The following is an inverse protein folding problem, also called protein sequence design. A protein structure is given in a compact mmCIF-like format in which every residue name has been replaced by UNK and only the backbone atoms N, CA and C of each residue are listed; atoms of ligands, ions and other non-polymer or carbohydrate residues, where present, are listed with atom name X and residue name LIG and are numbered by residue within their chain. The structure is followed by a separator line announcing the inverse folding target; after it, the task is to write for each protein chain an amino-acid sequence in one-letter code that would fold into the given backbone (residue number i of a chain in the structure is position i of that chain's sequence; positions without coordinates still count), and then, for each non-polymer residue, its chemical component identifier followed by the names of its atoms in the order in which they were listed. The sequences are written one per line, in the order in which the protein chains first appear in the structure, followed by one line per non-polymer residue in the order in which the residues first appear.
data_IF_259636711082
#
_entry.id   IF_259636711082
#
_cell.length_a   1.000
_cell.length_b   1.000
_cell.length_c   1.000
_cell.angle_alpha   90.00
_cell.angle_beta   90.00
_cell.angle_gamma   90.00
#
_symmetry.space_group_name_H-M   'P 1'
#
loop_
_entity.id
_entity.type
_entity.pdbx_description
1 polymer ?
#
# COMPACT_ATOMS: atom_id res chain seq x y z
N UNK A 1 26.87 38.22 -6.52
CA UNK A 1 27.99 37.85 -7.57
C UNK A 1 28.43 36.69 -7.69
N UNK A 2 28.61 35.78 -6.63
CA UNK A 2 29.46 34.39 -6.14
C UNK A 2 28.21 33.58 -6.66
N UNK A 3 27.28 33.47 -6.40
CA UNK A 3 25.87 31.98 -6.55
C UNK A 3 25.78 31.62 -8.31
N UNK A 4 26.14 32.93 -8.66
CA UNK A 4 25.86 32.86 -10.62
C UNK A 4 26.94 31.75 -10.91
N UNK A 5 27.97 32.58 -10.29
CA UNK A 5 28.98 32.07 -11.42
C UNK A 5 29.98 30.41 -10.27
N UNK A 6 29.29 29.88 -9.51
CA UNK A 6 29.30 28.60 -8.89
C UNK A 6 27.96 27.89 -9.56
N UNK A 7 26.72 28.05 -10.09
CA UNK A 7 25.77 27.64 -10.36
C UNK A 7 25.93 27.57 -11.81
N UNK A 8 26.31 28.30 -12.51
CA UNK A 8 25.97 28.32 -13.93
C UNK A 8 24.61 28.84 -13.78
N UNK A 9 24.04 28.46 -15.84
CA UNK A 9 22.66 29.16 -15.99
C UNK A 9 21.34 28.65 -14.73
N UNK A 10 20.69 29.53 -15.13
CA UNK A 10 19.01 28.97 -14.14
C UNK A 10 18.72 27.43 -13.53
N UNK A 11 18.49 27.32 -12.27
CA UNK A 11 18.13 26.26 -11.49
C UNK A 11 17.16 25.38 -12.31
N UNK A 12 17.79 24.23 -12.97
CA UNK A 12 16.79 23.24 -13.92
C UNK A 12 15.98 22.32 -12.83
N UNK A 13 14.43 21.93 -12.84
CA UNK A 13 14.15 21.06 -12.28
C UNK A 13 13.87 19.69 -13.27
N UNK A 14 14.30 18.98 -12.35
CA UNK A 14 14.33 17.70 -13.25
C UNK A 14 13.26 16.34 -12.08
N UNK A 15 12.57 16.03 -13.28
CA UNK A 15 11.34 15.06 -12.56
C UNK A 15 11.73 13.49 -12.68
N UNK A 16 11.57 13.02 -12.17
CA UNK A 16 12.44 11.09 -12.39
C UNK A 16 10.28 10.78 -12.46
N UNK A 17 10.28 9.54 -13.35
CA UNK A 17 8.83 9.12 -13.33
C UNK A 17 8.92 8.40 -12.21
N UNK A 18 7.65 8.33 -11.16
CA UNK A 18 7.97 7.48 -9.94
C UNK A 18 8.21 6.33 -10.28
N UNK A 19 8.12 5.58 -9.43
CA UNK A 19 8.27 3.70 -9.32
C UNK A 19 6.93 3.60 -9.11
N UNK A 20 6.69 2.33 -9.97
CA UNK A 20 5.44 1.73 -9.71
C UNK A 20 5.27 0.29 -8.72
N UNK A 21 4.59 0.03 -7.97
CA UNK A 21 4.78 -1.02 -7.27
C UNK A 21 3.16 -1.70 -6.72
N UNK A 22 3.02 -2.88 -6.32
CA UNK A 22 1.69 -3.58 -6.14
C UNK A 22 1.80 -3.25 -4.27
N UNK A 23 0.65 -3.01 -3.71
CA UNK A 23 0.48 -3.31 -2.74
C UNK A 23 -1.11 -3.77 -2.11
N UNK A 24 -1.32 -4.01 -0.92
CA UNK A 24 -2.61 -4.45 -0.43
C UNK A 24 -2.58 -3.81 0.80
N UNK A 25 -4.01 -3.46 1.46
CA UNK A 25 -4.47 -2.98 2.33
C UNK A 25 -5.63 -3.30 3.33
N UNK A 26 -5.63 -3.13 4.09
CA UNK A 26 -7.15 -3.06 5.08
C UNK A 26 -8.38 -1.62 4.57
N UNK A 27 -9.33 -1.87 4.43
CA UNK A 27 -10.24 -1.12 4.78
C UNK A 27 -10.66 0.07 6.01
N UNK A 28 -10.25 0.87 6.62
CA UNK A 28 -11.00 1.36 7.71
C UNK A 28 -11.69 2.53 7.42
N UNK A 29 -12.68 2.49 8.42
CA UNK A 29 -13.26 3.68 8.63
C UNK A 29 -13.46 3.79 10.10
N UNK A 30 -12.49 5.97 9.82
CA UNK A 30 -12.40 6.24 11.42
C UNK A 30 -13.81 6.82 11.65
N UNK A 31 -13.74 7.43 13.42
CA UNK A 31 -14.34 7.92 14.05
C UNK A 31 -15.17 8.84 13.35
N UNK A 32 -14.36 9.78 12.64
CA UNK A 32 -14.49 11.35 12.16
C UNK A 32 -15.66 10.54 10.44
N UNK A 33 -15.90 9.66 10.58
CA UNK A 33 -16.44 8.56 9.16
C UNK A 33 -15.51 8.85 7.85
N UNK A 34 -14.14 9.08 7.95
CA UNK A 34 -12.72 8.80 7.15
C UNK A 34 -12.66 7.60 6.67
N UNK A 35 -12.04 7.44 5.77
CA UNK A 35 -12.01 6.14 4.89
C UNK A 35 -10.34 5.89 5.30
N UNK A 36 -9.55 4.68 5.61
CA UNK A 36 -8.16 4.99 5.63
C UNK A 36 -7.48 3.64 4.91
N UNK A 37 -6.97 3.46 4.22
CA UNK A 37 -6.30 1.84 4.09
C UNK A 37 -4.99 2.29 4.84
N UNK A 38 -5.18 0.86 5.32
CA UNK A 38 -4.41 0.90 6.64
C UNK A 38 -3.48 -0.45 6.89
N UNK A 39 -2.12 -0.50 6.57
CA UNK A 39 -0.88 -1.71 6.25
C UNK A 39 -1.72 -2.72 7.25
N UNK A 40 -1.33 -3.90 6.83
CA UNK A 40 -1.53 -5.49 7.66
C UNK A 40 -0.55 -5.48 8.22
N UNK A 41 0.46 -4.78 9.19
CA UNK A 41 1.20 -4.92 9.92
C UNK A 41 0.62 -3.72 10.71
N UNK A 42 1.57 -3.23 12.05
CA UNK A 42 1.30 -2.69 13.21
C UNK A 42 2.31 -1.04 12.96
N UNK A 43 1.58 -0.65 11.81
CA UNK A 43 2.17 0.53 11.19
C UNK A 43 0.86 1.56 11.09
N UNK A 44 1.40 2.82 11.10
CA UNK A 44 -0.03 3.65 11.03
C UNK A 44 -0.72 3.79 9.44
N UNK A 45 -1.72 3.86 9.64
CA UNK A 45 -2.84 3.95 8.53
C UNK A 45 -2.36 5.24 7.52
N UNK A 46 -2.59 4.99 6.32
CA UNK A 46 -2.34 6.08 4.96
C UNK A 46 -3.28 6.91 5.16
N UNK A 47 -2.64 8.19 5.31
CA UNK A 47 -3.30 9.62 5.05
C UNK A 47 -3.94 9.72 3.84
N UNK A 48 -5.03 10.48 3.31
CA UNK A 48 -5.50 10.46 2.13
C UNK A 48 -4.53 12.07 1.94
N UNK A 49 -4.34 12.21 0.43
CA UNK A 49 -4.00 13.38 0.48
C UNK A 49 -2.20 13.38 0.93
N UNK A 50 -1.77 12.49 1.48
CA UNK A 50 -0.46 12.33 2.42
C UNK A 50 0.24 11.46 1.91
N UNK A 51 1.51 11.92 1.49
CA UNK A 51 2.63 10.58 0.75
C UNK A 51 3.03 9.93 2.08
N UNK A 52 3.08 8.74 2.41
CA UNK A 52 3.72 8.33 3.59
C UNK A 52 5.12 8.22 3.34
N UNK A 53 5.44 8.80 4.84
CA UNK A 53 7.10 8.54 4.86
C UNK A 53 7.83 7.62 5.33
N UNK A 54 8.65 6.68 4.71
CA UNK A 54 9.35 5.65 5.51
C UNK A 54 9.81 5.86 7.16
N UNK A 55 9.42 5.46 7.72
CA UNK A 55 10.21 5.38 9.37
C UNK A 55 10.46 3.98 9.45
N UNK A 56 11.68 4.10 10.55
CA UNK A 56 12.33 2.67 10.96
C UNK A 56 11.88 2.75 12.35
N UNK A 57 10.99 1.65 12.86
CA UNK A 57 10.37 1.31 14.23
C UNK A 57 11.36 0.59 15.24
N UNK A 58 12.87 1.10 14.83
CA UNK A 58 13.82 0.96 16.07
C UNK A 58 14.20 -0.12 15.69
N UNK A 59 13.30 -1.01 16.32
CA UNK A 59 14.18 -2.71 16.27
C UNK A 59 15.15 -3.48 15.33
N UNK A 60 14.56 -3.08 13.66
CA UNK A 60 15.46 -2.67 12.46
C UNK A 60 16.15 -1.87 12.23
N UNK A 61 16.57 -0.72 12.82
CA UNK A 61 17.62 -0.12 12.90
C UNK A 61 18.73 -0.81 13.97
N UNK A 62 18.49 -0.95 15.85
CA UNK A 62 19.05 -1.34 16.21
C UNK A 62 19.96 -2.40 16.17
N UNK A 63 19.41 -3.37 15.24
CA UNK A 63 20.02 -4.62 14.53
C UNK A 63 21.17 -4.12 14.01
N UNK A 64 20.62 -3.65 12.94
CA UNK A 64 21.61 -2.68 12.04
C UNK A 64 22.84 -1.91 12.55
N UNK A 65 22.15 -1.04 12.81
CA UNK A 65 23.44 -0.05 14.30
C UNK A 65 24.31 -1.19 15.02
N UNK A 66 24.06 -2.22 15.85
CA UNK A 66 24.84 -3.20 16.06
C UNK A 66 26.12 -3.81 15.25
N UNK A 67 25.83 -3.26 14.05
CA UNK A 67 26.77 -4.03 13.19
C UNK A 67 27.16 -2.58 12.32
N UNK A 68 26.66 -1.18 12.43
CA UNK A 68 27.45 -0.47 12.35
C UNK A 68 27.02 0.90 13.20
N UNK A 69 27.91 1.12 14.35
CA UNK A 69 27.17 1.91 14.92
C UNK A 69 27.88 3.30 14.73
N UNK A 70 28.42 3.08 14.19
CA UNK A 70 28.67 5.35 13.61
C UNK A 70 27.62 5.50 12.47
N UNK A 71 26.97 4.66 11.91
CA UNK A 71 26.01 5.16 11.35
C UNK A 71 24.22 5.81 11.35
N UNK A 72 24.19 5.50 13.22
CA UNK A 72 23.35 5.86 13.62
C UNK A 72 22.47 6.95 13.65
N UNK A 73 23.51 8.39 13.81
CA UNK A 73 22.60 9.56 13.36
C UNK A 73 22.44 10.35 12.04
N UNK A 74 22.79 9.01 10.92
CA UNK A 74 22.68 9.31 9.81
C UNK A 74 21.84 8.15 8.97
N UNK A 75 21.07 7.55 9.76
CA UNK A 75 20.20 6.46 9.35
C UNK A 75 19.04 7.01 8.43
N UNK A 76 18.58 6.81 7.25
CA UNK A 76 17.48 7.09 6.02
C UNK A 76 16.53 5.98 5.70
N UNK A 77 15.46 5.83 5.86
CA UNK A 77 14.68 4.76 5.86
C UNK A 77 14.41 5.24 4.05
N UNK A 78 14.43 4.30 3.08
CA UNK A 78 15.32 2.82 3.20
C UNK A 78 16.88 2.91 3.36
N UNK A 79 17.39 1.94 4.52
CA UNK A 79 18.87 2.21 4.16
C UNK A 79 19.02 0.43 3.47
N UNK A 80 20.27 -0.15 2.43
CA UNK A 80 20.93 -0.78 2.06
C UNK A 80 20.89 -2.16 2.59
N UNK A 81 21.70 -1.74 4.24
CA UNK A 81 21.69 -2.91 5.34
C UNK A 81 20.30 -3.03 6.20
N UNK A 82 19.63 -2.39 6.03
CA UNK A 82 17.77 -2.40 7.24
C UNK A 82 17.05 -2.80 6.15
N UNK A 83 15.88 -3.17 6.64
CA UNK A 83 15.15 -3.87 5.87
C UNK A 83 13.54 -3.15 6.05
N UNK A 84 14.07 -1.95 6.41
CA UNK A 84 13.14 -0.35 7.15
C UNK A 84 12.65 -0.22 5.05
N UNK A 85 11.57 1.18 5.18
CA UNK A 85 11.13 1.38 4.15
C UNK A 85 9.63 0.91 3.71
N UNK A 86 8.95 1.85 3.05
CA UNK A 86 7.85 1.03 2.23
C UNK A 86 8.23 0.17 1.21
N UNK A 87 7.41 -0.92 1.28
CA UNK A 87 7.27 -2.21 0.96
C UNK A 87 6.22 -2.41 -0.50
N UNK A 88 7.05 -2.40 -1.64
CA UNK A 88 5.74 -2.63 -2.75
C UNK A 88 6.68 -4.05 -3.64
N UNK A 89 5.74 -4.71 -4.00
CA UNK A 89 5.97 -5.73 -5.00
C UNK A 89 5.76 -5.33 -6.64
N UNK A 90 7.06 -5.96 -7.31
CA UNK A 90 7.14 -5.52 -8.80
C UNK A 90 5.53 -6.50 -9.40
N UNK A 91 5.61 -7.55 -9.06
CA UNK A 91 4.51 -8.77 -9.65
C UNK A 91 3.10 -8.53 -8.19
N UNK A 92 2.07 -8.57 -9.68
CA UNK A 92 0.82 -8.73 -8.64
C UNK A 92 0.71 -9.66 -7.90
N UNK A 93 0.97 -11.25 -8.17
CA UNK A 93 0.84 -12.33 -8.09
C UNK A 93 1.95 -12.71 -6.49
N UNK A 94 2.94 -12.18 -6.26
CA UNK A 94 3.08 -11.39 -4.62
C UNK A 94 2.52 -11.10 -3.36
N UNK A 95 1.67 -10.65 -3.99
CA UNK A 95 0.57 -10.21 -2.81
C UNK A 95 0.06 -11.40 -1.76
N UNK A 96 -0.24 -12.56 -2.67
CA UNK A 96 -0.87 -13.99 -1.99
C UNK A 96 0.66 -14.29 -0.45
N UNK A 97 1.82 -14.05 -1.57
CA UNK A 97 3.04 -14.59 -0.26
C UNK A 97 2.87 -13.48 0.49
N UNK A 98 2.97 -12.18 0.48
CA UNK A 98 3.25 -11.21 1.52
C UNK A 98 2.22 -11.58 2.38
N UNK A 99 1.54 -12.16 2.67
CA UNK A 99 0.10 -12.53 3.78
C UNK A 99 -0.65 -10.89 4.34
N UNK A 100 -1.05 -10.69 3.24
CA UNK A 100 -1.75 -9.17 3.68
C UNK A 100 -3.09 -9.06 4.63
N UNK A 101 -3.00 -10.41 5.70
CA UNK A 101 -3.67 -9.97 6.57
C UNK A 101 -5.08 -10.91 6.20
N UNK A 102 -5.27 -11.42 7.10
CA UNK A 102 -7.05 -12.21 6.82
C UNK A 102 -8.18 -11.02 6.37
N UNK A 103 -7.74 -9.91 6.81
CA UNK A 103 -8.59 -8.27 6.42
C UNK A 103 -8.39 -7.44 5.57
N UNK A 104 -7.31 -7.82 4.79
CA UNK A 104 -6.88 -6.71 3.57
C UNK A 104 -7.88 -7.22 2.67
N UNK A 105 -8.61 -6.18 2.19
CA UNK A 105 -9.47 -6.18 0.96
C UNK A 105 -9.44 -4.92 0.27
N UNK A 106 -8.17 -4.25 0.05
CA UNK A 106 -8.30 -3.21 -1.02
C UNK A 106 -6.70 -3.36 -1.73
N UNK A 107 -6.99 -3.88 -3.01
CA UNK A 107 -5.35 -4.02 -3.74
C UNK A 107 -5.15 -2.78 -4.72
N UNK A 108 -3.76 -2.73 -4.86
CA UNK A 108 -3.23 -1.50 -6.02
C UNK A 108 -2.34 -1.17 -6.34
N UNK A 109 -1.77 -0.24 -6.98
CA UNK A 109 -0.75 -0.17 -7.00
C UNK A 109 -0.17 1.78 -6.16
N UNK A 110 1.45 1.24 -5.74
CA UNK A 110 1.51 2.92 -5.58
C UNK A 110 2.38 3.34 -6.17
N UNK A 111 2.94 4.93 -6.21
CA UNK A 111 3.86 5.44 -6.86
C UNK A 111 4.67 5.50 -5.60
N UNK A 112 6.44 5.13 -5.89
CA UNK A 112 7.38 5.76 -5.21
C UNK A 112 8.56 6.86 -5.37
N UNK A 113 9.08 7.27 -4.49
CA UNK A 113 10.01 8.48 -5.31
C UNK A 113 10.53 8.69 -3.64
N UNK A 114 12.12 9.59 -3.83
CA UNK A 114 12.92 9.64 -2.95
C UNK A 114 13.82 8.86 -3.45
N UNK A 115 14.55 8.44 -2.18
CA UNK A 115 15.03 7.02 -2.21
C UNK A 115 14.29 5.18 -2.22
N UNK A 116 14.78 5.16 -3.57
CA UNK A 116 14.16 3.42 -3.80
C UNK A 116 15.18 2.66 -3.72
N UNK A 117 15.30 1.73 -2.88
CA UNK A 117 15.84 0.38 -2.87
C UNK A 117 15.24 -0.96 -3.62
N UNK A 118 15.74 -1.09 -4.65
CA UNK A 118 15.50 -2.40 -5.53
C UNK A 118 15.53 -4.06 -5.01
N UNK A 119 14.79 -4.65 -4.79
CA UNK A 119 15.24 -6.15 -4.91
C UNK A 119 14.45 -7.09 -5.59
N UNK A 120 14.70 -8.09 -5.65
CA UNK A 120 14.82 -9.33 -6.98
C UNK A 120 13.07 -9.41 -6.90
N UNK A 121 12.26 -9.05 -5.82
CA UNK A 121 10.98 -9.15 -5.62
C UNK A 121 9.92 -8.23 -5.39
N UNK A 122 10.43 -6.69 -5.42
CA UNK A 122 9.99 -5.63 -5.25
C UNK A 122 10.77 -4.49 -4.80
N UNK A 123 10.57 -3.72 -4.37
CA UNK A 123 10.63 -2.04 -3.90
C UNK A 123 11.10 -1.97 -2.30
N UNK A 124 11.81 -0.86 -1.83
CA UNK A 124 11.42 -0.14 -0.59
C UNK A 124 11.87 1.31 -1.04
N UNK A 125 10.88 2.31 -0.62
CA UNK A 125 10.76 3.43 -0.96
C UNK A 125 10.91 4.18 0.29
N UNK A 126 11.74 5.54 0.50
CA UNK A 126 11.42 6.86 1.41
C UNK A 126 9.83 7.25 1.20
N UNK A 127 9.30 7.66 0.03
CA UNK A 127 8.54 7.96 0.03
C UNK A 127 7.08 7.08 -0.68
N UNK A 128 5.64 7.24 -1.14
CA UNK A 128 4.71 6.52 -1.67
C UNK A 128 2.97 7.28 -1.06
N UNK A 129 2.65 6.96 -2.36
CA UNK A 129 1.40 7.50 -2.24
C UNK A 129 0.20 6.07 -3.41
N UNK A 130 -0.59 6.32 -3.16
CA UNK A 130 -1.26 5.40 -3.90
C UNK A 130 -2.01 5.89 -5.04
N UNK A 131 -1.40 5.12 -6.71
CA UNK A 131 -1.79 5.42 -7.64
C UNK A 131 -2.63 5.04 -7.92
N UNK A 132 -3.34 3.86 -7.83
CA UNK A 132 -4.72 2.71 -8.30
C UNK A 132 -4.85 1.87 -7.34
N UNK A 133 -6.19 1.83 -6.70
CA UNK A 133 -7.26 1.46 -5.44
C UNK A 133 -8.20 0.55 -6.87
N UNK A 134 -8.09 -0.58 -5.64
CA UNK A 134 -9.97 -1.21 -5.99
C UNK A 134 -10.45 -2.46 -4.41
N UNK A 135 -11.01 -2.53 -4.37
CA UNK A 135 -11.78 -3.61 -3.75
C UNK A 135 -11.98 -4.89 -4.03
N UNK A 136 -11.62 -5.53 -3.18
CA UNK A 136 -11.48 -7.17 -3.40
C UNK A 136 -11.63 -7.86 -2.57
N UNK A 137 -12.66 -8.95 -2.64
CA UNK A 137 -13.35 -9.78 -1.15
C UNK A 137 -11.75 -10.13 -0.84
N UNK A 138 -12.05 -10.10 0.81
CA UNK A 138 -11.21 -10.52 1.65
C UNK A 138 -10.76 -11.93 1.68
N UNK A 139 -11.49 -12.55 1.59
CA UNK A 139 -11.16 -14.39 1.70
C UNK A 139 -10.49 -14.66 0.04
N UNK A 140 -11.04 -14.00 -0.57
CA UNK A 140 -10.50 -14.19 -2.29
C UNK A 140 -9.35 -13.77 -2.31
N UNK A 141 -8.58 -12.45 -1.80
CA UNK A 141 -7.41 -12.09 -1.77
C UNK A 141 -6.71 -12.71 -0.76
N UNK A 142 -7.17 -13.32 0.27
CA UNK A 142 -6.22 -14.67 1.13
C UNK A 142 -6.31 -16.11 0.64
N UNK A 143 -6.77 -16.42 0.24
CA UNK A 143 -6.97 -17.99 -0.59
C UNK A 143 -6.02 -17.37 -2.10
N UNK A 144 -5.94 -16.43 -2.54
CA UNK A 144 -4.76 -15.91 -4.23
C UNK A 144 -5.76 -16.60 -4.75
N UNK A 145 -7.23 -16.30 -5.24
CA UNK A 145 -8.45 -16.35 -6.22
C UNK A 145 -8.77 -15.10 -6.29
N UNK A 146 -8.09 -14.34 -7.47
CA UNK A 146 -8.63 -13.09 -7.63
C UNK A 146 -9.66 -13.21 -8.95
N UNK A 147 -10.26 -12.47 -9.59
CA UNK A 147 -10.62 -10.96 -8.78
C UNK A 147 -11.47 -11.40 -7.36
N UNK A 148 -12.05 -12.16 -7.29
CA UNK A 148 -13.08 -11.85 -6.55
C UNK A 148 -13.88 -10.67 -6.16
N UNK A 149 -14.48 -10.45 -7.03
CA UNK A 149 -15.27 -8.90 -7.12
C UNK A 149 -16.35 -8.65 -6.04
N UNK A 150 -16.12 -7.52 -5.04
CA UNK A 150 -16.91 -7.67 -3.62
C UNK A 150 -17.99 -6.81 -4.20
N UNK A 151 -19.52 -7.06 -4.17
CA UNK A 151 -21.03 -6.68 -4.16
C UNK A 151 -21.20 -5.90 -2.98
N UNK A 152 -20.80 -6.33 -1.56
CA UNK A 152 -21.09 -5.65 -0.40
C UNK A 152 -19.78 -6.04 0.36
N UNK A 153 -19.92 -4.84 1.47
CA UNK A 153 -18.78 -4.15 2.70
C UNK A 153 -19.26 -4.71 3.60
N UNK A 154 -18.69 -5.21 4.24
CA UNK A 154 -19.03 -5.70 5.75
C UNK A 154 -18.05 -4.71 6.87
N UNK A 155 -19.31 -4.24 7.69
CA UNK A 155 -19.03 -2.28 8.55
C UNK A 155 -18.92 -3.68 9.96
N UNK A 156 -17.43 -3.91 10.43
CA UNK A 156 -17.29 -4.69 11.86
C UNK A 156 -16.38 -3.69 12.75
N UNK A 157 -17.59 -2.43 13.29
CA UNK A 157 -16.84 -1.83 13.95
C UNK A 157 -15.93 -0.75 13.32
N UNK A 158 -16.01 -0.70 12.23
CA UNK A 158 -14.98 0.62 11.38
C UNK A 158 -14.50 -0.32 10.93
N UNK A 159 -14.01 -1.41 10.75
CA UNK A 159 -13.38 -2.63 9.78
C UNK A 159 -13.91 -2.58 9.13
N UNK A 160 -13.42 -2.26 7.61
CA UNK A 160 -14.73 -2.74 6.33
C UNK A 160 -13.88 -3.72 5.64
N UNK A 161 -15.12 -4.48 5.02
CA UNK A 161 -14.50 -6.12 4.67
C UNK A 161 -15.48 -6.15 3.33
N UNK A 162 -14.48 -5.92 2.39
CA UNK A 162 -15.29 -6.28 1.13
C UNK A 162 -15.66 -7.86 0.89
N UNK A 163 -16.69 -8.33 0.47
CA UNK A 163 -17.11 -9.61 0.40
C UNK A 163 -17.96 -9.78 -1.36
N UNK A 164 -17.59 -10.89 -1.82
CA UNK A 164 -17.85 -11.24 -3.01
C UNK A 164 -19.37 -12.06 -3.03
N UNK A 165 -20.24 -12.28 -3.84
CA UNK A 165 -21.30 -12.90 -3.24
C UNK A 165 -21.32 -14.97 -2.93
N UNK A 166 -20.34 -14.95 -3.75
CA UNK A 166 -19.50 -16.72 -2.73
C UNK A 166 -19.17 -16.27 -1.69
N UNK A 167 -19.02 -15.68 -1.12
CA UNK A 167 -18.31 -15.65 0.39
C UNK A 167 -19.36 -15.17 1.42
N UNK A 168 -20.21 -14.27 0.80
CA UNK A 168 -21.29 -13.81 1.36
C UNK A 168 -22.50 -15.05 2.82
N UNK A 169 -22.19 -15.52 2.12
CA UNK A 169 -22.85 -17.22 2.96
C UNK A 169 -21.94 -17.75 4.04
N UNK A 170 -20.67 -17.34 4.13
CA UNK A 170 -19.60 -17.61 5.11
C UNK A 170 -19.75 -17.30 6.54
N UNK A 171 -20.17 -17.90 7.75
CA UNK A 171 -20.23 -17.84 8.88
C UNK A 171 -19.62 -16.64 9.59
N UNK A 172 -18.21 -16.41 9.02
CA UNK A 172 -17.54 -15.28 9.53
C UNK A 172 -17.43 -13.76 8.21
N UNK A 173 -18.87 -13.76 7.69
CA UNK A 173 -20.23 -12.76 6.99
C UNK A 173 -20.60 -12.06 7.81
N UNK A 174 -20.02 -11.44 8.80
CA UNK A 174 -21.12 -10.87 9.70
C UNK A 174 -20.49 -9.45 9.73
N UNK A 175 -21.95 -8.58 10.50
CA UNK A 175 -21.06 -6.77 10.55
C UNK A 175 -22.38 -6.51 9.48
N UNK A 176 -22.43 -4.95 9.78
CA UNK A 176 -23.32 -4.05 8.97
C UNK A 176 -23.53 -3.81 7.42
N UNK A 177 -24.00 -3.95 6.94
CA UNK A 177 -23.87 -4.18 5.40
C UNK A 177 -23.71 -2.96 4.64
N UNK A 178 -22.91 -2.45 3.68
CA UNK A 178 -23.01 -1.22 2.94
C UNK A 178 -22.37 -1.69 1.76
N UNK A 179 -23.06 -0.72 0.34
CA UNK A 179 -22.63 -1.26 -1.05
C UNK A 179 -21.54 -0.62 -1.52
N UNK A 180 -20.82 -2.00 -2.02
CA UNK A 180 -19.42 -1.59 -2.37
C UNK A 180 -18.98 -0.73 -3.24
N UNK A 181 -19.80 -0.57 -4.19
CA UNK A 181 -19.44 0.50 -5.51
C UNK A 181 -19.65 1.60 -4.49
N UNK A 182 -20.48 1.61 -3.84
CA UNK A 182 -20.50 3.73 -3.48
C UNK A 182 -18.95 3.16 -2.51
N UNK A 183 -19.22 2.21 -1.35
CA UNK A 183 -17.84 2.55 -0.43
C UNK A 183 -16.32 2.27 -1.58
N UNK A 184 -16.42 1.74 -2.82
CA UNK A 184 -15.18 1.97 -3.65
C UNK A 184 -14.98 3.38 -4.19
N UNK A 185 -15.99 3.68 -4.94
CA UNK A 185 -16.26 4.91 -5.46
C UNK A 185 -15.63 6.33 -4.18
N UNK A 186 -16.48 6.46 -3.14
CA UNK A 186 -15.87 6.98 -2.34
C UNK A 186 -14.76 7.12 -1.26
N UNK A 187 -14.01 5.64 -1.70
CA UNK A 187 -12.51 5.38 -0.90
C UNK A 187 -11.74 6.38 -2.54
N UNK A 188 -11.75 6.12 -3.68
CA UNK A 188 -11.14 6.38 -4.87
C UNK A 188 -11.15 8.02 -4.68
N UNK A 189 -12.14 8.60 -4.60
CA UNK A 189 -12.47 10.03 -4.25
C UNK A 189 -11.39 10.74 -2.62
N UNK A 190 -11.85 9.87 -1.85
CA UNK A 190 -11.07 9.95 -0.68
C UNK A 190 -9.86 10.44 -0.90
N UNK A 191 -8.93 9.34 -1.39
CA UNK A 191 -7.48 9.26 -1.90
C UNK A 191 -7.03 10.36 -3.10
N UNK A 192 -8.22 10.28 -4.02
CA UNK A 192 -7.91 11.18 -5.63
C UNK A 192 -7.15 10.37 -6.46
N UNK A 193 -7.49 9.09 -6.25
CA UNK A 193 -6.76 7.99 -7.19
C UNK A 193 -8.00 7.94 -8.18
N UNK A 194 -7.48 6.70 -9.37
CA UNK A 194 -8.12 5.81 -10.24
C UNK A 194 -8.51 4.49 -9.64
N UNK A 195 -9.74 4.24 -10.05
CA UNK A 195 -9.81 2.54 -10.44
C UNK A 195 -8.40 1.71 -10.69
N UNK A 196 -7.76 0.96 -10.35
CA UNK A 196 -7.20 -0.24 -10.67
C UNK A 196 -7.96 -0.75 -11.77
N UNK A 197 -7.64 -1.04 -13.12
CA UNK A 197 -8.44 -1.73 -13.74
C UNK A 197 -8.57 -3.61 -13.63
N UNK A 198 -9.95 -4.39 -13.89
CA UNK A 198 -9.79 -5.65 -13.25
C UNK A 198 -8.67 -6.42 -14.20
N UNK A 199 -8.29 -5.85 -15.33
CA UNK A 199 -7.65 -6.86 -16.33
C UNK A 199 -5.80 -6.41 -15.96
N UNK A 200 -5.92 -5.43 -14.69
CA UNK A 200 -4.64 -5.68 -14.15
C UNK A 200 -4.11 -6.70 -13.19
N UNK A 201 -5.44 -7.32 -12.68
CA UNK A 201 -5.94 -8.72 -11.79
C UNK A 201 -5.47 -9.61 -12.22
N UNK A 202 -6.04 -10.11 -13.89
CA UNK A 202 -5.37 -11.15 -14.54
C UNK A 202 -3.83 -12.20 -14.15
N UNK A 203 -3.01 -11.50 -14.11
CA UNK A 203 -2.17 -11.90 -13.79
C UNK A 203 -2.36 -13.36 -12.02
N UNK A 204 -3.79 -12.95 -11.49
CA UNK A 204 -3.67 -13.50 -10.15
C UNK A 204 -4.72 -14.99 -10.50
N UNK A 205 -5.42 -15.18 -11.88
CA UNK A 205 -5.89 -15.92 -11.52
C UNK A 205 -5.35 -17.59 -11.79
N UNK A 206 -6.02 -17.74 -10.53
CA UNK A 206 -5.27 -19.40 -10.66
C UNK A 206 -5.59 -20.05 -12.32
N UNK A 207 -4.42 -20.53 -13.17
CA UNK A 207 -4.37 -21.23 -13.64
C UNK A 207 -5.43 -22.26 -13.51
N UNK A 208 -6.18 -22.88 -14.18
CA UNK A 208 -7.42 -23.72 -13.53
C UNK A 208 -7.16 -25.11 -14.08
#
# INVERSE_FOLDING_TARGET
MALQAFFGRYPLEHGSEPIMGWRAWRLRRRPDGLLRIAPTTPRSDWEPGVAIHATCSGAHTREYLVYNPELVAFHRSPEIGCTCGIHAMKDPRRLRRSRPGRRAGVVGTIAMWGRVVEHTRGWRAEFAYPARLRLICVWCLWRGDLPGLPTTVLDQGGDLLPVCPRHRGAPRAAGRELDAQDLQARMLDTYGVELLPVEALEPFRRAG
#
